data_IF_605420190526
#
_entry.id   IF_605420190526
#
_cell.length_a   1.000
_cell.length_b   1.000
_cell.length_c   1.000
_cell.angle_alpha   90.00
_cell.angle_beta   90.00
_cell.angle_gamma   90.00
#
_symmetry.space_group_name_H-M   'P 1'
#
loop_
_entity.id
_entity.type
_entity.pdbx_description
1 polymer ?
#
# COMPACT_ATOMS: atom_id res chain seq x y z
N UNK A 1 30.36 4.70 11.40
CA UNK A 1 29.43 5.03 12.89
C UNK A 1 28.83 3.95 13.50
N UNK A 2 29.16 3.68 14.79
CA UNK A 2 28.97 2.26 15.18
C UNK A 2 27.69 2.08 14.95
N UNK A 3 27.38 0.98 14.88
CA UNK A 3 25.80 0.54 14.97
C UNK A 3 25.24 0.61 16.27
N UNK A 4 24.04 1.67 16.42
CA UNK A 4 23.34 1.53 17.79
C UNK A 4 21.97 1.30 17.63
N UNK A 5 21.37 -0.05 19.20
CA UNK A 5 20.39 -0.34 18.72
C UNK A 5 19.72 0.19 19.88
N UNK A 6 18.01 -0.28 19.96
CA UNK A 6 17.46 0.07 18.45
C UNK A 6 17.53 0.95 17.39
N UNK A 7 17.50 0.93 16.16
CA UNK A 7 18.18 1.61 15.37
C UNK A 7 17.19 3.44 15.78
N UNK A 8 17.86 4.89 15.63
CA UNK A 8 18.02 5.72 16.46
C UNK A 8 16.42 6.50 14.98
N UNK A 9 16.21 6.10 13.89
CA UNK A 9 15.83 6.43 13.27
C UNK A 9 14.11 5.88 13.33
N UNK A 10 13.97 4.59 14.20
CA UNK A 10 12.89 4.32 14.99
C UNK A 10 12.19 5.27 16.10
N UNK A 11 11.57 6.37 15.56
CA UNK A 11 11.04 7.18 16.57
C UNK A 11 9.87 7.01 17.52
N UNK A 12 10.24 6.86 18.68
CA UNK A 12 8.65 7.19 19.84
C UNK A 12 8.41 8.17 19.83
N UNK A 13 7.31 8.97 19.34
CA UNK A 13 6.51 9.91 20.04
C UNK A 13 5.45 10.40 20.86
N UNK A 14 5.30 8.85 21.35
CA UNK A 14 4.63 8.38 22.86
C UNK A 14 4.96 7.40 23.16
N UNK A 15 5.16 7.28 24.32
CA UNK A 15 5.40 5.93 25.45
C UNK A 15 4.36 5.01 24.61
N UNK A 16 3.81 4.92 24.45
CA UNK A 16 2.45 3.73 23.84
C UNK A 16 3.30 3.30 22.26
N UNK A 17 4.17 3.92 21.35
CA UNK A 17 5.13 3.24 20.70
C UNK A 17 5.97 2.46 21.58
N UNK A 18 6.60 2.36 22.48
CA UNK A 18 7.92 1.82 22.49
C UNK A 18 7.40 -0.24 22.95
N UNK A 19 6.38 -0.43 22.53
CA UNK A 19 5.87 -1.34 23.06
C UNK A 19 5.82 -2.62 21.71
N UNK A 20 5.90 -1.54 20.43
CA UNK A 20 6.37 -1.65 19.17
C UNK A 20 7.60 -1.98 18.58
N UNK A 21 8.84 -1.86 19.53
CA UNK A 21 9.98 -1.49 19.14
C UNK A 21 11.02 -2.77 20.07
N UNK A 22 11.58 -3.44 18.63
CA UNK A 22 12.21 -4.56 19.31
C UNK A 22 13.83 -3.80 19.47
N UNK A 23 14.71 -3.76 20.69
CA UNK A 23 15.71 -3.42 21.24
C UNK A 23 17.05 -3.87 20.59
N UNK A 24 17.36 -4.66 19.41
CA UNK A 24 17.93 -5.21 18.75
C UNK A 24 17.75 -5.30 17.01
N UNK A 25 16.93 -4.27 17.13
CA UNK A 25 16.43 -4.52 15.35
C UNK A 25 16.99 -2.93 15.17
N UNK A 26 17.30 -3.00 13.54
CA UNK A 26 18.01 -2.08 12.42
C UNK A 26 16.68 -2.24 11.20
N UNK A 27 17.04 -0.96 10.75
CA UNK A 27 16.52 -0.44 9.20
C UNK A 27 17.40 -0.86 8.46
N UNK A 28 17.03 -2.09 7.65
CA UNK A 28 17.90 -2.83 6.65
C UNK A 28 17.20 -2.28 5.24
N UNK A 29 17.87 -2.09 4.54
CA UNK A 29 18.22 -1.68 3.21
C UNK A 29 18.34 -3.34 2.37
N UNK A 30 17.17 -3.30 1.58
CA UNK A 30 17.20 -5.21 1.22
C UNK A 30 17.57 -4.47 -0.36
N UNK A 31 17.17 -3.79 -1.09
CA UNK A 31 18.00 -3.62 -2.44
C UNK A 31 17.31 -1.84 -2.48
N UNK A 32 18.77 -1.43 -3.90
CA UNK A 32 18.43 -0.11 -4.22
C UNK A 32 18.81 -0.48 -5.67
N UNK A 33 18.35 0.53 -6.50
CA UNK A 33 17.90 0.50 -8.28
C UNK A 33 17.24 0.58 -8.87
N UNK A 34 15.65 0.53 -8.11
CA UNK A 34 14.33 1.17 -8.77
C UNK A 34 14.31 2.37 -9.41
N UNK A 35 13.62 3.07 -10.32
CA UNK A 35 13.52 4.19 -9.96
C UNK A 35 12.25 4.53 -9.31
N UNK A 36 11.05 4.29 -9.05
CA UNK A 36 9.72 4.51 -8.00
C UNK A 36 9.29 2.75 -7.13
N UNK A 37 9.63 2.13 -6.38
CA UNK A 37 9.34 1.41 -5.50
C UNK A 37 8.32 1.59 -5.10
N UNK A 38 6.88 0.55 -5.53
CA UNK A 38 5.59 0.80 -5.15
C UNK A 38 5.07 -0.76 -4.82
N UNK A 39 3.90 -0.75 -4.21
CA UNK A 39 3.10 -1.86 -4.11
C UNK A 39 3.50 -3.22 -3.49
N UNK A 40 4.14 -3.25 -2.43
CA UNK A 40 4.96 -4.20 -1.62
C UNK A 40 3.77 -5.28 -1.38
N UNK A 41 3.38 -6.49 -1.44
CA UNK A 41 2.97 -7.50 -1.25
C UNK A 41 4.01 -8.83 -0.51
N UNK A 42 3.42 -9.53 0.37
CA UNK A 42 3.95 -10.54 1.02
C UNK A 42 3.16 -11.87 0.87
N UNK A 43 3.73 -12.48 0.27
CA UNK A 43 3.68 -13.91 -0.68
C UNK A 43 3.98 -15.35 0.71
N UNK A 44 2.94 -15.60 1.73
CA UNK A 44 3.09 -16.39 3.19
C UNK A 44 3.69 -17.74 3.10
N UNK A 45 3.07 -18.36 1.63
CA UNK A 45 3.56 -19.65 0.87
C UNK A 45 4.37 -19.93 0.50
N UNK A 46 4.80 -18.86 -0.29
CA UNK A 46 5.88 -18.69 -1.15
C UNK A 46 7.57 -18.12 -0.43
N UNK A 47 7.02 -17.38 0.66
CA UNK A 47 7.88 -16.92 1.31
C UNK A 47 8.55 -15.94 1.07
N UNK A 48 8.06 -14.85 -0.31
CA UNK A 48 8.77 -13.86 -0.85
C UNK A 48 7.95 -12.41 -1.05
N UNK A 49 8.66 -11.90 -0.99
CA UNK A 49 7.80 -9.88 -0.89
C UNK A 49 8.13 -9.79 -2.69
N UNK A 50 6.85 -9.19 -3.16
CA UNK A 50 6.61 -8.65 -4.51
C UNK A 50 6.50 -7.28 -4.41
N UNK A 51 6.89 -6.63 -5.51
CA UNK A 51 6.80 -5.02 -5.12
C UNK A 51 7.11 -4.49 -6.48
N UNK A 52 6.08 -3.42 -6.95
CA UNK A 52 6.66 -2.37 -8.21
C UNK A 52 7.91 -1.64 -8.68
N UNK A 53 8.30 -1.84 -9.69
CA UNK A 53 9.14 -0.84 -9.70
C UNK A 53 8.75 -0.02 -10.88
N UNK A 54 7.75 1.04 -11.02
CA UNK A 54 6.42 1.78 -11.88
C UNK A 54 7.08 1.90 -13.08
N UNK A 55 8.06 3.35 -13.10
CA UNK A 55 8.87 3.82 -14.22
C UNK A 55 9.45 2.55 -15.30
N UNK A 56 10.34 1.81 -14.81
CA UNK A 56 10.98 0.72 -15.17
C UNK A 56 10.02 -0.53 -16.16
N UNK A 57 8.31 -0.56 -15.51
CA UNK A 57 7.83 -1.57 -15.93
C UNK A 57 7.99 -2.90 -16.13
N UNK A 58 8.50 -3.06 -14.45
CA UNK A 58 8.37 -4.31 -14.04
C UNK A 58 8.21 -4.43 -12.29
N UNK A 59 7.82 -5.88 -12.23
CA UNK A 59 7.71 -6.71 -11.02
C UNK A 59 8.93 -6.81 -10.57
N UNK A 60 9.34 -6.76 -8.99
CA UNK A 60 10.64 -7.41 -8.15
C UNK A 60 9.96 -8.19 -7.34
N UNK A 61 11.19 -9.15 -7.19
CA UNK A 61 11.09 -10.13 -5.69
C UNK A 61 12.00 -10.21 -5.15
N UNK A 62 12.03 -10.45 -3.18
CA UNK A 62 12.69 -10.65 -2.46
C UNK A 62 12.46 -11.93 -2.17
N UNK A 63 13.39 -12.72 -1.99
CA UNK A 63 12.94 -14.12 -1.02
C UNK A 63 13.95 -14.07 0.41
N UNK A 64 12.76 -14.63 1.20
CA UNK A 64 13.32 -14.76 2.53
C UNK A 64 14.51 -15.29 2.38
N UNK A 65 14.44 -16.81 2.04
CA UNK A 65 15.53 -17.54 2.65
C UNK A 65 16.75 -17.21 2.69
N UNK A 66 17.08 -16.79 1.80
CA UNK A 66 18.47 -15.95 1.14
C UNK A 66 18.55 -14.66 1.20
N UNK A 67 17.80 -13.88 0.64
CA UNK A 67 17.46 -12.70 0.40
C UNK A 67 17.51 -11.83 -0.98
N UNK A 68 18.18 -13.34 -1.95
CA UNK A 68 17.98 -12.64 -3.24
C UNK A 68 17.03 -11.81 -4.05
N UNK A 69 17.51 -10.77 -4.99
CA UNK A 69 16.80 -10.10 -5.27
C UNK A 69 16.57 -10.54 -6.96
N UNK A 70 15.22 -10.62 -7.62
CA UNK A 70 14.91 -10.34 -9.08
C UNK A 70 13.90 -10.22 -9.40
N UNK A 71 13.97 -10.07 -10.67
CA UNK A 71 12.94 -9.33 -11.71
C UNK A 71 11.80 -10.64 -11.70
N UNK A 72 11.00 -10.25 -11.38
CA UNK A 72 9.37 -10.72 -11.23
C UNK A 72 9.01 -11.62 -12.58
N UNK A 73 8.74 -9.85 -12.99
CA UNK A 73 7.77 -9.72 -14.26
C UNK A 73 8.28 -8.49 -15.61
N UNK A 74 8.25 -9.01 -16.15
CA UNK A 74 8.67 -8.01 -17.31
C UNK A 74 7.86 -8.14 -18.57
N UNK A 75 7.10 -7.55 -18.79
CA UNK A 75 6.45 -5.90 -18.57
C UNK A 75 5.80 -6.76 -17.32
N UNK A 76 5.38 -5.73 -16.79
CA UNK A 76 4.40 -5.67 -15.68
C UNK A 76 2.98 -4.77 -15.94
N UNK A 77 3.19 -4.35 -17.18
CA UNK A 77 1.85 -3.17 -16.86
C UNK A 77 1.77 -2.09 -16.48
N UNK A 78 3.24 -1.62 -16.28
CA UNK A 78 3.57 -0.75 -15.36
C UNK A 78 2.58 -0.52 -13.76
N UNK A 79 2.65 -1.81 -13.55
CA UNK A 79 1.66 -2.12 -12.30
C UNK A 79 2.38 -1.49 -11.23
N UNK A 80 1.42 -1.37 -10.14
CA UNK A 80 1.48 -0.53 -8.96
C UNK A 80 1.29 -1.22 -7.65
N UNK A 81 -0.03 -1.12 -6.73
CA UNK A 81 -0.10 -2.01 -6.09
C UNK A 81 -0.70 -3.08 -6.48
N UNK A 82 0.17 -4.19 -5.76
CA UNK A 82 -0.61 -5.19 -5.09
C UNK A 82 -0.67 -6.06 -4.02
N UNK A 83 -1.37 -7.18 -4.21
CA UNK A 83 -1.69 -8.07 -3.25
C UNK A 83 -2.26 -9.15 -3.40
N UNK A 84 -2.28 -10.50 -2.20
CA UNK A 84 -2.85 -11.75 -2.81
C UNK A 84 -4.22 -12.08 -2.09
N UNK A 85 -5.06 -12.42 -2.84
CA UNK A 85 -6.11 -13.12 -2.01
C UNK A 85 -6.19 -14.30 -1.30
N UNK A 86 -6.94 -15.35 -0.63
CA UNK A 86 -7.38 -16.11 0.35
C UNK A 86 -6.64 -17.42 -0.26
N UNK A 87 -7.18 -17.54 -2.02
CA UNK A 87 -5.93 -18.34 -2.65
C UNK A 87 -4.68 -17.96 -3.07
N UNK A 88 -4.66 -17.52 -2.54
CA UNK A 88 -2.54 -17.29 -2.57
C UNK A 88 -2.57 -16.77 -4.31
N UNK A 89 -3.55 -16.00 -4.96
CA UNK A 89 -3.50 -15.30 -6.35
C UNK A 89 -2.85 -14.17 -6.06
N UNK A 90 -1.96 -13.30 -6.67
CA UNK A 90 -1.69 -12.24 -7.04
C UNK A 90 -2.64 -11.67 -7.50
N UNK A 91 -3.00 -10.83 -7.55
CA UNK A 91 -4.00 -9.33 -7.96
C UNK A 91 -2.31 -8.13 -7.67
N UNK A 92 -2.82 -7.32 -9.02
CA UNK A 92 -1.87 -6.34 -9.43
C UNK A 92 -2.73 -5.20 -10.39
N UNK A 93 -2.56 -3.90 -9.38
CA UNK A 93 -3.07 -2.54 -10.17
C UNK A 93 -1.80 -2.21 -11.12
N UNK A 94 -2.74 -2.04 -12.41
CA UNK A 94 -1.59 -1.39 -13.63
C UNK A 94 -2.06 -0.03 -14.36
N UNK A 95 -1.10 0.67 -14.41
CA UNK A 95 -1.03 2.09 -14.85
C UNK A 95 -1.18 2.32 -16.10
N UNK A 96 -0.56 1.20 -16.91
CA UNK A 96 -0.07 1.25 -18.34
C UNK A 96 -1.46 0.24 -18.97
N UNK A 97 -2.24 -0.83 -18.03
CA UNK A 97 -2.99 -1.45 -18.73
C UNK A 97 -4.61 -0.20 -18.21
N UNK A 98 -4.52 0.13 -16.86
CA UNK A 98 -5.32 0.98 -16.84
C UNK A 98 -7.10 0.16 -16.35
N UNK A 99 -6.00 -1.12 -15.23
CA UNK A 99 -6.87 -2.20 -15.02
C UNK A 99 -6.18 -2.82 -13.49
N UNK A 100 -7.11 -3.62 -13.10
CA UNK A 100 -7.19 -4.77 -12.47
C UNK A 100 -6.47 -6.23 -12.73
N UNK A 101 -5.57 -6.93 -12.69
CA UNK A 101 -5.63 -7.97 -12.97
C UNK A 101 -5.56 -9.02 -11.61
N UNK A 102 -5.67 -10.42 -12.11
CA UNK A 102 -5.38 -11.86 -10.85
C UNK A 102 -4.34 -12.49 -11.99
N UNK A 103 -3.13 -12.73 -11.32
CA UNK A 103 -2.62 -14.21 -12.04
C UNK A 103 -2.72 -15.26 -11.75
N UNK A 104 -3.17 -15.85 -11.96
CA UNK A 104 -3.56 -17.19 -12.43
C UNK A 104 -2.66 -18.45 -11.89
N UNK A 105 -2.96 -19.79 -10.89
CA UNK A 105 -1.24 -20.29 -11.25
C UNK A 105 -1.43 -21.14 -12.49
N UNK A 106 -2.22 -21.34 -13.18
CA UNK A 106 -2.48 -21.42 -14.50
C UNK A 106 -1.07 -20.63 -15.63
N UNK A 107 -1.02 -19.65 -15.08
CA UNK A 107 -0.32 -19.09 -16.09
C UNK A 107 -1.45 -17.70 -16.53
N UNK A 108 -2.31 -17.92 -16.56
CA UNK A 108 -3.25 -16.98 -17.07
C UNK A 108 -3.20 -15.30 -16.32
N UNK A 109 -4.03 -14.79 -17.42
CA UNK A 109 -4.33 -13.58 -16.18
C UNK A 109 -5.67 -13.01 -16.50
N UNK A 110 -6.32 -12.74 -15.91
CA UNK A 110 -7.57 -12.06 -15.47
C UNK A 110 -8.02 -11.33 -15.01
N UNK A 111 -8.41 -10.64 -16.38
CA UNK A 111 -9.23 -8.68 -15.88
C UNK A 111 -10.22 -8.73 -15.14
N UNK A 112 -9.87 -8.38 -13.64
CA UNK A 112 -10.60 -8.17 -13.13
C UNK A 112 -11.82 -7.35 -12.97
N UNK A 113 -11.12 -5.78 -13.13
CA UNK A 113 -11.98 -4.20 -13.38
C UNK A 113 -10.76 -3.65 -14.58
N UNK A 114 -11.15 -3.06 -15.54
CA UNK A 114 -11.00 -2.27 -16.82
C UNK A 114 -11.91 -0.69 -16.73
N UNK A 115 -13.31 -0.96 -16.59
CA UNK A 115 -14.07 0.12 -16.89
C UNK A 115 -15.32 0.19 -15.98
N UNK A 116 -15.47 1.12 -15.77
CA UNK A 116 -17.05 1.61 -15.29
C UNK A 116 -18.04 2.00 -15.94
N UNK A 117 -18.96 1.74 -15.91
CA UNK A 117 -20.29 2.24 -17.01
C UNK A 117 -19.90 2.22 -18.19
N UNK A 118 -18.60 1.39 -18.89
CA UNK A 118 -18.40 1.52 -20.34
C UNK A 118 -16.84 2.71 -20.80
N UNK A 119 -16.43 3.09 -19.54
CA UNK A 119 -15.54 4.19 -19.79
C UNK A 119 -14.43 3.58 -18.74
N UNK A 120 -13.37 3.68 -19.08
CA UNK A 120 -12.33 3.13 -19.16
C UNK A 120 -11.57 3.61 -16.99
N UNK A 121 -11.18 2.96 -16.67
CA UNK A 121 -10.40 3.44 -15.32
C UNK A 121 -9.31 4.38 -15.56
N UNK A 122 -8.68 4.72 -14.39
CA UNK A 122 -7.90 5.83 -14.61
C UNK A 122 -6.46 5.10 -14.62
N UNK A 123 -6.26 4.95 -13.57
CA UNK A 123 -4.84 4.44 -12.97
C UNK A 123 -5.08 3.72 -11.24
N UNK A 124 -5.79 1.91 -11.62
CA UNK A 124 -6.04 1.81 -10.22
C UNK A 124 -4.26 1.59 -9.64
N UNK A 125 -4.47 1.99 -8.31
CA UNK A 125 -3.26 1.87 -7.07
C UNK A 125 -2.80 1.32 -6.17
N UNK A 126 -3.48 1.00 -5.15
CA UNK A 126 -3.92 0.27 -4.32
C UNK A 126 -4.72 -0.88 -4.21
N UNK A 127 -4.75 -1.77 -3.11
CA UNK A 127 -5.55 -2.61 -3.21
C UNK A 127 -5.90 -3.69 -2.00
N UNK A 128 -6.88 -4.00 -2.09
CA UNK A 128 -6.90 -5.15 -0.64
C UNK A 128 -8.09 -6.35 -0.80
N UNK A 129 -8.44 -7.13 -0.81
CA UNK A 129 -8.91 -8.82 -0.46
C UNK A 129 -10.00 -8.43 0.78
N UNK A 130 -11.17 -8.34 0.75
CA UNK A 130 -11.82 -8.46 2.34
C UNK A 130 -12.33 -10.35 1.88
N UNK A 131 -12.65 -10.66 2.98
CA UNK A 131 -12.54 -12.19 3.41
C UNK A 131 -13.97 -12.87 2.85
N UNK A 132 -15.22 -11.92 2.19
CA UNK A 132 -16.28 -12.63 0.98
C UNK A 132 -15.91 -12.44 -0.16
N UNK A 133 -14.31 -12.19 -0.47
CA UNK A 133 -13.86 -12.28 -2.00
C UNK A 133 -13.54 -11.02 -2.53
N UNK A 134 -14.32 -9.73 -2.04
CA UNK A 134 -14.56 -8.47 -2.64
C UNK A 134 -12.96 -8.11 -2.89
N UNK A 135 -12.84 -7.84 -4.01
CA UNK A 135 -11.79 -6.78 -4.22
C UNK A 135 -11.83 -5.16 -3.96
N UNK A 136 -10.99 -4.56 -3.35
CA UNK A 136 -11.20 -3.27 -3.10
C UNK A 136 -10.21 -2.51 -3.91
N UNK A 137 -9.98 -1.27 -4.43
CA UNK A 137 -9.29 -0.57 -4.67
C UNK A 137 -9.28 0.25 -5.27
N UNK A 138 -8.05 1.59 -5.10
CA UNK A 138 -8.27 3.25 -5.44
C UNK A 138 -8.08 3.14 -7.14
N UNK A 139 -8.51 4.48 -7.65
CA UNK A 139 -8.16 4.66 -9.05
C UNK A 139 -8.28 6.07 -9.03
N UNK A 140 -6.69 6.78 -8.88
CA UNK A 140 -6.47 8.19 -9.22
C UNK A 140 -6.07 8.28 -10.41
N UNK A 141 -5.68 9.33 -10.69
CA UNK A 141 -4.99 9.78 -12.29
C UNK A 141 -3.22 9.94 -12.19
N UNK A 142 -2.90 9.17 -10.96
CA UNK A 142 -1.26 9.44 -10.95
C UNK A 142 -0.70 8.73 -12.05
N UNK A 143 -0.94 7.66 -12.42
CA UNK A 143 -0.38 6.85 -13.54
C UNK A 143 -0.93 7.60 -15.22
N UNK A 144 -1.70 8.46 -15.27
CA UNK A 144 -2.15 8.95 -16.46
C UNK A 144 -1.66 10.90 -16.76
N UNK A 145 -1.44 11.03 -15.28
CA UNK A 145 -0.53 12.70 -15.28
C UNK A 145 0.48 12.89 -16.31
N UNK A 146 1.17 11.73 -16.42
CA UNK A 146 2.21 11.84 -17.35
C UNK A 146 3.00 11.13 -17.99
N UNK A 147 4.08 10.72 -18.33
CA UNK A 147 4.70 9.83 -18.84
C UNK A 147 5.83 9.23 -18.08
N UNK A 148 5.67 9.26 -16.90
CA UNK A 148 6.57 8.81 -15.95
C UNK A 148 6.34 7.43 -15.26
N UNK A 149 5.09 7.52 -14.62
CA UNK A 149 4.51 6.09 -14.38
C UNK A 149 3.95 5.78 -15.24
N UNK A 150 3.09 5.74 -16.31
CA UNK A 150 2.89 4.96 -17.54
C UNK A 150 2.72 6.41 -18.80
N UNK A 151 1.47 6.05 -19.20
CA UNK A 151 1.37 7.14 -20.41
C UNK A 151 0.44 8.43 -20.48
N UNK A 152 0.51 9.52 -20.76
CA UNK A 152 -0.45 10.14 -20.07
C UNK A 152 -2.00 10.29 -20.93
N UNK A 153 -2.88 10.19 -20.18
CA UNK A 153 -3.91 9.97 -21.11
C UNK A 153 -5.15 10.78 -20.25
N UNK A 154 -6.11 10.97 -20.54
CA UNK A 154 -7.52 12.12 -20.18
C UNK A 154 -8.38 10.96 -19.62
N UNK A 155 -8.89 11.57 -18.27
CA UNK A 155 -9.64 10.39 -17.48
C UNK A 155 -10.90 10.63 -18.25
N UNK A 156 -11.39 9.39 -17.75
CA UNK A 156 -12.86 9.23 -18.00
C UNK A 156 -13.60 9.28 -16.83
N UNK A 157 -13.05 8.99 -15.65
CA UNK A 157 -14.04 8.50 -14.94
C UNK A 157 -13.41 9.89 -13.79
N UNK A 158 -13.82 10.49 -12.60
CA UNK A 158 -13.93 10.67 -11.63
C UNK A 158 -12.68 9.55 -10.70
N UNK A 159 -11.70 10.39 -10.12
CA UNK A 159 -10.90 9.40 -8.86
C UNK A 159 -11.94 8.95 -7.79
N UNK A 160 -11.70 7.79 -7.91
CA UNK A 160 -12.87 6.88 -7.02
C UNK A 160 -12.28 5.71 -6.09
N UNK A 161 -12.86 5.31 -5.29
CA UNK A 161 -12.91 3.91 -4.35
C UNK A 161 -13.69 2.90 -5.32
N UNK A 162 -13.35 1.53 -5.50
CA UNK A 162 -14.44 0.71 -5.94
C UNK A 162 -13.83 -0.55 -5.47
N UNK A 163 -15.38 -1.47 -5.43
CA UNK A 163 -15.26 -3.33 -5.31
C UNK A 163 -15.88 -3.54 -6.45
N UNK A 164 -14.91 -4.57 -6.55
CA UNK A 164 -15.39 -5.62 -7.80
C UNK A 164 -15.67 -6.94 -7.08
N UNK A 165 -16.64 -7.55 -7.47
CA UNK A 165 -16.89 -9.19 -7.02
C UNK A 165 -16.16 -9.79 -7.80
N UNK A 166 -15.35 -10.88 -8.19
CA UNK A 166 -14.40 -11.55 -9.17
C UNK A 166 -15.71 -12.64 -9.49
N UNK A 167 -16.62 -12.95 -8.73
CA UNK A 167 -17.47 -14.15 -9.06
C UNK A 167 -18.33 -13.51 -10.13
N UNK A 168 -19.28 -12.39 -9.73
CA UNK A 168 -20.29 -11.79 -10.39
C UNK A 168 -19.90 -11.01 -11.68
N UNK A 169 -18.60 -10.18 -11.58
CA UNK A 169 -17.59 -9.31 -12.12
C UNK A 169 -18.88 -7.69 -12.26
N UNK A 170 -19.41 -8.01 -11.15
CA UNK A 170 -19.74 -6.44 -10.79
C UNK A 170 -18.85 -5.21 -10.29
N UNK A 171 -18.91 -4.70 -10.40
CA UNK A 171 -18.03 -3.42 -10.20
C UNK A 171 -18.70 -2.45 -9.58
N UNK A 172 -18.91 -2.00 -8.45
CA UNK A 172 -19.29 -0.86 -7.64
C UNK A 172 -18.56 -0.06 -6.73
N UNK A 173 -18.52 1.25 -7.49
CA UNK A 173 -18.15 2.91 -7.24
C UNK A 173 -18.71 3.05 -5.74
N UNK A 174 -17.55 2.79 -4.73
CA UNK A 174 -17.67 2.63 -3.33
C UNK A 174 -17.83 4.02 -2.38
N UNK A 175 -16.80 4.98 -3.58
CA UNK A 175 -16.59 6.59 -2.59
C UNK A 175 -15.77 7.21 -4.04
N UNK A 176 -16.17 8.65 -3.88
CA UNK A 176 -15.76 9.29 -5.00
C UNK A 176 -15.58 10.95 -5.02
N UNK A 177 -15.74 11.10 -3.34
CA UNK A 177 -15.50 12.66 -2.50
C UNK A 177 -14.17 12.71 -2.43
N UNK A 178 -13.03 12.23 -3.29
CA UNK A 178 -11.90 12.54 -3.08
C UNK A 178 -11.03 13.10 -4.30
N UNK A 179 -9.68 13.46 -4.45
CA UNK A 179 -9.54 13.84 -5.68
C UNK A 179 -7.85 13.22 -5.69
N UNK A 180 -7.39 12.42 -4.56
CA UNK A 180 -6.08 11.86 -4.58
C UNK A 180 -6.50 10.57 -3.78
N UNK A 181 -7.52 9.20 -3.93
CA UNK A 181 -7.59 8.34 -3.31
C UNK A 181 -6.04 7.35 -3.75
N UNK A 182 -5.77 6.76 -2.60
CA UNK A 182 -4.41 6.28 -2.86
C UNK A 182 -3.96 4.71 -2.06
N UNK A 183 -3.30 5.01 -0.59
CA UNK A 183 -3.81 3.38 0.09
C UNK A 183 -4.81 3.32 0.72
N UNK A 184 -5.05 2.04 0.76
CA UNK A 184 -6.51 1.41 1.44
C UNK A 184 -6.07 0.16 2.24
N UNK A 185 -7.02 0.31 3.53
CA UNK A 185 -6.80 -0.83 4.32
C UNK A 185 -7.74 -1.30 5.54
N UNK A 186 -8.27 -2.38 5.69
CA UNK A 186 -9.38 -2.99 6.84
C UNK A 186 -8.23 -2.58 8.11
N UNK A 187 -10.05 -2.47 9.06
CA UNK A 187 -8.93 -2.77 10.21
C UNK A 187 -9.54 -4.26 10.41
N UNK A 188 -8.94 -4.85 12.16
CA UNK A 188 -8.33 -6.12 11.94
C UNK A 188 -10.00 -6.62 12.49
N UNK A 189 -11.14 -6.47 12.93
CA UNK A 189 -12.49 -6.84 12.37
C UNK A 189 -12.95 -6.64 11.14
N UNK A 190 -12.91 -6.51 10.10
CA UNK A 190 -13.08 -5.88 9.06
C UNK A 190 -14.25 -4.84 9.23
N UNK A 191 -14.55 -3.90 10.13
CA UNK A 191 -15.82 -3.08 10.49
C UNK A 191 -15.39 -1.79 9.88
N UNK A 192 -14.11 -1.57 9.80
CA UNK A 192 -13.57 -0.35 9.38
C UNK A 192 -12.56 0.04 7.93
N UNK A 193 -13.06 1.08 7.10
CA UNK A 193 -12.15 1.16 5.77
C UNK A 193 -11.10 2.21 6.59
N UNK A 194 -10.11 1.98 6.01
CA UNK A 194 -8.83 3.57 6.24
C UNK A 194 -8.72 3.67 4.57
N UNK A 195 -8.98 4.27 4.24
CA UNK A 195 -8.85 5.44 2.82
C UNK A 195 -7.71 6.97 2.96
N UNK A 196 -6.49 6.67 2.21
CA UNK A 196 -5.39 7.60 2.08
C UNK A 196 -5.98 8.32 1.18
N UNK A 197 -6.01 10.10 1.15
CA UNK A 197 -6.33 11.02 0.22
C UNK A 197 -4.74 11.35 0.52
N UNK A 198 -4.10 11.35 -0.71
CA UNK A 198 -2.60 12.49 -1.19
C UNK A 198 -3.36 13.61 -1.96
N UNK A 199 -4.65 13.86 -2.65
CA UNK A 199 -5.00 15.08 -2.57
C UNK A 199 -4.66 16.19 -2.14
N UNK A 200 -5.87 17.13 -2.37
CA UNK A 200 -5.29 18.69 -1.57
C UNK A 200 -5.42 18.18 -0.47
N UNK A 201 -6.65 17.24 0.45
CA UNK A 201 -6.83 17.24 1.34
C UNK A 201 -5.96 16.65 2.40
N UNK A 202 -5.02 15.84 2.00
CA UNK A 202 -3.61 15.09 2.33
C UNK A 202 -4.15 14.85 3.67
N UNK A 203 -5.37 13.97 3.71
CA UNK A 203 -5.63 13.26 5.12
C UNK A 203 -6.16 11.83 5.09
N UNK A 204 -6.06 10.91 6.08
CA UNK A 204 -6.64 9.80 5.97
C UNK A 204 -8.32 9.85 6.35
N UNK A 205 -8.90 9.19 5.52
CA UNK A 205 -10.83 9.12 6.18
C UNK A 205 -10.52 7.45 6.76
N UNK A 206 -11.47 7.70 7.52
CA UNK A 206 -12.13 6.49 8.75
C UNK A 206 -14.00 6.01 7.99
N UNK A 207 -13.89 4.90 7.31
CA UNK A 207 -15.54 5.11 7.30
C UNK A 207 -15.86 3.24 8.10
N UNK A 208 -16.94 3.33 8.24
CA UNK A 208 -17.80 2.46 9.35
C UNK A 208 -17.95 0.71 7.52
N UNK A 209 -17.43 0.49 7.71
CA UNK A 209 -18.06 -0.94 6.42
C UNK A 209 -19.57 -1.89 6.88
N UNK A 210 -20.41 -1.07 6.25
CA UNK A 210 -21.80 -1.87 5.79
C UNK A 210 -21.65 -3.08 5.01
N UNK A 211 -21.73 -4.13 4.86
CA UNK A 211 -21.58 -5.67 3.92
C UNK A 211 -20.67 -4.25 2.82
N UNK A 212 -21.00 -4.17 1.61
CA UNK A 212 -20.17 -3.41 0.25
C UNK A 212 -20.51 -1.94 -0.11
N UNK A 213 -20.77 -1.00 1.52
CA UNK A 213 -21.08 -0.01 1.21
C UNK A 213 -20.00 0.60 2.70
N UNK A 214 -19.15 1.72 2.09
CA UNK A 214 -18.72 2.69 2.92
C UNK A 214 -19.64 3.87 3.80
N UNK A 215 -19.88 3.34 4.88
CA UNK A 215 -20.73 4.55 5.90
C UNK A 215 -19.58 5.58 6.50
N UNK A 216 -20.67 6.78 7.26
CA UNK A 216 -20.48 7.56 8.18
C UNK A 216 -18.69 7.58 8.23
N UNK A 217 -18.45 8.53 6.72
CA UNK A 217 -17.01 8.80 6.07
C UNK A 217 -16.81 10.01 6.96
N UNK A 218 -15.49 9.78 7.35
CA UNK A 218 -14.87 11.33 8.30
C UNK A 218 -13.57 11.36 8.21
N UNK A 219 -12.83 12.38 8.35
CA UNK A 219 -11.17 12.72 8.49
C UNK A 219 -11.02 11.94 9.82
N UNK A 220 -10.02 10.48 9.60
CA UNK A 220 -9.60 9.77 10.69
C UNK A 220 -8.43 10.97 11.47
N UNK A 221 -7.25 11.44 9.59
CA UNK A 221 -6.04 12.45 10.53
C UNK A 221 -5.96 13.03 9.41
N UNK A 222 -5.21 14.37 9.59
CA UNK A 222 -4.46 15.25 8.99
C UNK A 222 -3.18 15.11 9.18
N UNK A 223 -2.22 14.50 7.89
CA UNK A 223 -0.90 14.35 8.00
C UNK A 223 -0.18 15.51 7.60
N UNK A 224 0.18 16.43 8.79
CA UNK A 224 0.92 17.76 8.48
C UNK A 224 1.92 17.43 9.30
N UNK A 225 3.24 17.60 8.82
CA UNK A 225 4.81 16.87 9.13
C UNK A 225 5.41 17.84 9.01
N UNK A 226 5.75 19.03 10.30
CA UNK A 226 6.72 19.98 10.41
C UNK A 226 8.05 19.38 9.73
N UNK A 227 9.15 19.99 8.92
CA UNK A 227 10.11 19.65 9.13
C UNK A 227 10.18 19.02 7.87
N UNK A 228 9.83 18.95 6.57
CA UNK A 228 10.17 18.26 5.60
C UNK A 228 10.46 18.61 4.42
N UNK A 229 11.35 20.10 4.90
CA UNK A 229 11.73 20.95 3.57
C UNK A 229 10.83 21.92 2.78
N UNK A 230 9.92 21.80 3.66
CA UNK A 230 8.41 22.66 3.11
C UNK A 230 7.82 22.00 2.41
N UNK A 231 7.57 20.94 1.90
CA UNK A 231 6.78 19.69 1.30
C UNK A 231 5.45 19.44 2.10
N UNK A 232 4.85 19.70 1.61
CA UNK A 232 3.47 19.08 2.75
C UNK A 232 3.32 17.57 2.46
N UNK A 233 3.17 16.88 4.08
CA UNK A 233 3.10 15.23 3.95
C UNK A 233 1.73 14.92 3.40
N UNK A 234 1.79 13.70 2.97
CA UNK A 234 0.61 13.11 2.77
C UNK A 234 1.23 11.69 3.13
N UNK A 235 -0.66 10.94 3.17
CA UNK A 235 -0.02 9.23 3.60
C UNK A 235 -0.61 8.98 2.31
N UNK A 236 0.08 7.80 2.26
CA UNK A 236 0.52 6.85 0.62
C UNK A 236 -0.13 5.60 0.74
N UNK A 237 0.93 4.73 0.55
CA UNK A 237 0.57 3.39 1.05
C UNK A 237 0.70 2.82 2.26
N UNK A 238 -1.19 2.35 2.86
CA UNK A 238 -1.28 2.03 4.35
C UNK A 238 -1.52 0.76 4.71
N UNK A 239 -1.40 0.21 5.52
CA UNK A 239 -1.63 -0.96 6.14
C UNK A 239 -1.67 -0.76 7.80
N UNK A 240 -2.60 -1.64 8.11
CA UNK A 240 -3.35 -1.94 9.73
C UNK A 240 -2.74 -2.98 10.33
N UNK A 241 -1.84 -2.76 11.74
CA UNK A 241 -1.61 -3.92 12.60
C UNK A 241 -2.90 -4.57 13.12
N UNK A 242 -2.43 -5.72 13.95
CA UNK A 242 -3.30 -5.97 14.81
C UNK A 242 -4.34 -5.49 15.85
N UNK A 243 -3.32 -4.04 16.52
CA UNK A 243 -4.14 -3.66 17.12
C UNK A 243 -4.83 -2.52 16.60
N UNK A 244 -4.89 -3.13 15.43
CA UNK A 244 -5.44 -1.59 14.60
C UNK A 244 -4.92 -0.17 14.70
N UNK A 245 -3.47 -0.31 14.66
CA UNK A 245 -2.45 1.10 14.40
C UNK A 245 -2.39 1.11 12.80
N UNK A 246 -2.50 2.28 11.92
CA UNK A 246 -2.42 2.35 10.98
C UNK A 246 -1.00 2.94 10.35
N UNK A 247 -0.11 1.97 9.67
CA UNK A 247 1.24 2.11 8.97
C UNK A 247 1.59 2.95 7.95
N UNK A 248 1.43 4.26 7.75
CA UNK A 248 1.34 4.94 6.75
C UNK A 248 2.71 5.53 6.08
N UNK A 249 3.06 5.07 4.98
CA UNK A 249 4.28 5.47 4.40
C UNK A 249 3.51 6.98 3.47
N UNK A 250 4.95 7.59 3.90
CA UNK A 250 4.48 9.38 4.22
C UNK A 250 6.37 9.77 3.73
N UNK A 251 6.54 11.05 3.76
CA UNK A 251 7.67 11.67 4.35
C UNK A 251 7.69 12.13 5.43
N UNK A 252 8.89 12.15 6.42
CA UNK A 252 10.18 11.51 6.30
C UNK A 252 10.15 10.27 6.62
N UNK A 253 9.58 9.01 6.12
CA UNK A 253 8.93 7.16 6.52
C UNK A 253 7.79 7.24 6.94
N UNK A 254 7.77 6.16 7.34
CA UNK A 254 6.03 5.83 7.83
C UNK A 254 6.25 6.12 9.14
N UNK A 255 4.85 6.60 9.22
CA UNK A 255 3.99 7.09 10.31
C UNK A 255 3.30 6.14 10.96
N UNK A 256 3.12 5.90 12.44
CA UNK A 256 2.42 4.89 13.09
C UNK A 256 1.28 5.85 14.10
N UNK A 257 0.14 5.51 13.26
CA UNK A 257 -1.27 5.95 13.89
C UNK A 257 -2.21 4.75 14.72
N UNK A 258 -2.60 5.68 16.15
CA UNK A 258 -3.67 4.86 16.55
C UNK A 258 -4.78 4.62 16.21
N UNK A 259 -5.59 3.30 17.08
CA UNK A 259 -7.30 3.54 15.99
C UNK A 259 -8.30 5.31 16.37
N UNK A 260 -7.54 5.64 17.68
CA UNK A 260 -8.34 7.00 17.77
C UNK A 260 -7.64 8.20 16.69
N UNK A 261 -6.79 7.97 15.80
CA UNK A 261 -6.63 9.06 14.87
C UNK A 261 -4.95 9.69 15.54
N UNK A 262 -4.29 9.36 16.65
CA UNK A 262 -3.26 9.85 17.58
C UNK A 262 -2.44 9.35 16.56
N UNK A 263 -1.06 10.33 16.23
CA UNK A 263 0.07 9.78 15.73
C UNK A 263 1.71 9.40 17.21
N UNK A 264 1.63 8.26 17.25
CA UNK A 264 2.16 7.97 18.40
C UNK A 264 3.93 7.43 17.81
N UNK A 265 4.07 7.30 16.58
CA UNK A 265 5.67 6.76 16.02
C UNK A 265 5.86 7.33 14.56
N UNK A 266 7.03 6.68 14.35
CA UNK A 266 7.44 7.19 13.19
C UNK A 266 8.77 6.33 12.92
N UNK A 267 9.42 5.94 11.75
CA UNK A 267 10.29 5.19 11.32
C UNK A 267 10.97 6.27 10.01
N UNK A 268 12.07 6.92 10.39
CA UNK A 268 12.09 7.53 9.22
C UNK A 268 13.15 7.28 8.36
N UNK A 269 12.80 7.53 7.14
CA UNK A 269 13.71 6.57 6.18
C UNK A 269 14.84 8.11 5.36
N UNK A 270 15.40 7.53 4.46
CA UNK A 270 16.21 8.63 3.47
C UNK A 270 15.76 8.98 2.19
N UNK A 271 14.59 8.26 2.21
CA UNK A 271 13.50 8.58 0.98
C UNK A 271 12.37 8.86 1.86
N UNK A 272 11.32 8.99 0.14
CA UNK A 272 10.17 8.91 0.62
C UNK A 272 9.58 7.38 0.66
N UNK A 273 9.02 7.18 1.80
CA UNK A 273 8.30 5.97 1.64
C UNK A 273 7.31 6.06 1.25
N UNK A 274 6.78 5.57 0.22
CA UNK A 274 5.26 5.17 -0.91
C UNK A 274 4.34 4.35 -0.12
N UNK A 275 4.52 2.95 0.33
CA UNK A 275 4.28 2.30 1.00
C UNK A 275 4.92 1.12 1.52
N UNK A 276 3.78 0.43 2.25
CA UNK A 276 4.49 -0.28 3.18
C UNK A 276 3.54 -2.17 3.26
N UNK A 277 4.29 -3.21 3.52
CA UNK A 277 3.38 -4.17 3.41
C UNK A 277 3.68 -4.99 5.19
N UNK A 278 3.24 -5.90 5.45
CA UNK A 278 3.92 -6.86 6.67
C UNK A 278 3.80 -8.05 5.89
N UNK A 279 4.93 -8.78 6.58
CA UNK A 279 5.71 -9.78 6.21
C UNK A 279 6.28 -10.60 7.01
N UNK A 280 7.29 -11.47 6.42
CA UNK A 280 7.86 -12.17 7.11
C UNK A 280 7.46 -13.83 7.70
N UNK A 281 7.52 -14.81 8.15
CA UNK A 281 7.17 -15.85 8.85
C UNK A 281 6.32 -15.53 10.05
N UNK A 282 6.33 -14.52 10.58
CA UNK A 282 5.55 -14.71 12.10
C UNK A 282 4.87 -12.89 11.38
N UNK A 283 4.65 -12.11 9.79
CA UNK A 283 4.04 -11.28 9.59
C UNK A 283 4.56 -9.65 10.67
N UNK A 284 5.49 -9.46 11.27
CA UNK A 284 6.26 -9.11 12.29
C UNK A 284 7.39 -8.16 11.62
N UNK A 285 7.89 -8.41 10.41
CA UNK A 285 8.69 -7.47 9.12
C UNK A 285 7.67 -6.93 8.36
N UNK A 286 7.93 -5.36 8.87
CA UNK A 286 7.25 -4.33 7.64
C UNK A 286 8.40 -4.37 6.97
N UNK A 287 7.97 -4.27 5.78
CA UNK A 287 8.55 -4.11 3.96
C UNK A 287 8.52 -2.59 4.08
N UNK A 288 8.99 -1.59 3.20
CA UNK A 288 9.03 -0.51 3.35
C UNK A 288 9.49 -0.21 2.02
N UNK A 289 8.59 0.83 0.79
CA UNK A 289 8.81 0.55 -0.47
C UNK A 289 9.55 2.40 -0.56
N UNK A 290 10.67 2.30 -0.83
CA UNK A 290 11.47 3.55 -0.80
C UNK A 290 10.94 4.35 -2.16
N UNK A 291 11.45 5.22 -2.59
CA UNK A 291 12.07 5.47 -4.08
C UNK A 291 12.74 4.91 -4.87
N UNK A 292 13.93 4.77 -4.17
CA UNK A 292 14.63 4.15 -5.29
C UNK A 292 15.20 2.59 -4.41
N UNK A 293 14.37 2.54 -3.30
CA UNK A 293 14.63 0.93 -2.57
C UNK A 293 13.90 0.52 -1.47
N UNK A 294 14.20 -0.72 -1.46
CA UNK A 294 13.41 -1.50 -0.74
C UNK A 294 14.02 -1.51 0.60
N UNK A 295 13.24 -1.44 1.85
CA UNK A 295 14.04 -1.33 2.90
C UNK A 295 13.07 -2.12 4.07
N UNK A 296 13.26 -2.47 5.30
CA UNK A 296 12.85 -4.19 6.38
C UNK A 296 13.25 -3.52 7.81
N UNK A 297 12.39 -3.38 8.31
CA UNK A 297 12.37 -3.59 9.83
C UNK A 297 11.72 -4.31 10.62
N UNK A 298 12.13 -5.37 11.80
CA UNK A 298 11.06 -5.96 12.79
C UNK A 298 10.70 -5.04 13.97
N UNK A 299 9.63 -5.26 13.75
CA UNK A 299 8.88 -4.73 15.00
C UNK A 299 8.14 -5.92 15.39
N UNK A 300 7.48 -5.10 17.34
CA UNK A 300 7.03 -6.27 18.22
C UNK A 300 5.59 -6.21 17.74
N UNK A 301 5.14 -6.31 16.33
CA UNK A 301 3.26 -6.53 16.43
C UNK A 301 3.07 -7.12 15.05
N UNK A 302 1.96 -7.38 14.69
CA UNK A 302 2.17 -7.98 13.01
C UNK A 302 1.14 -6.99 12.19
N UNK A 303 0.78 -7.61 11.14
CA UNK A 303 -0.14 -7.38 9.81
C UNK A 303 -1.30 -7.55 10.51
N UNK A 304 -2.19 -7.19 10.44
CA UNK A 304 -4.01 -7.40 10.95
C UNK A 304 -4.59 -8.42 9.67
N UNK A 305 -4.23 -8.25 8.66
CA UNK A 305 -3.82 -9.35 7.12
C UNK A 305 -3.16 -9.56 6.63
N UNK A 306 -3.59 -10.85 5.61
CA UNK A 306 -2.52 -11.72 5.21
C UNK A 306 -2.00 -11.32 4.02
N UNK A 307 -2.57 -10.03 3.63
CA UNK A 307 -2.09 -9.46 2.36
C UNK A 307 -2.31 -8.06 2.37
#
# INVERSE_FOLDING_TARGET
MPVQYPDPDIVALDNRFRRYIIGNTVIKRLYTGTLWAEGPAWNGVGRYLVWSDIPNNVQMRWLEDDGHVSVFRNPSGYSNGNTFDYEGRQLSCEHGGRRVERYEPSGAVTVIADKYQGKRLNSPNDIVVHPDGGIWFTDPTYGIRGNYEAFKAEPEVKPAVYRADPKSGQLDKVFDDTDGPNGICFSPDYKKVYLADTGAARQIWVFDLDGKALRNGKRFIQLDIPGSGGMPTAADGIRCDIDGNIWAGARPGVQVITPNGERIGMIRMPETCANVCFGGSKRNRLFMAGSQSLYAVYVDTQGAHIA
#
